data_IF_443373635880
#
_entry.id   IF_443373635880
#
_cell.length_a   1.000
_cell.length_b   1.000
_cell.length_c   1.000
_cell.angle_alpha   90.00
_cell.angle_beta   90.00
_cell.angle_gamma   90.00
#
_symmetry.space_group_name_H-M   'P 1'
#
loop_
_entity.id
_entity.type
_entity.pdbx_description
1 polymer ?
#
# COMPACT_ATOMS: atom_id res chain seq x y z
N UNK A 1 26.13 13.31 40.71
CA UNK A 1 26.26 11.76 40.03
C UNK A 1 25.33 11.71 39.17
N UNK A 2 24.92 12.29 38.39
CA UNK A 2 23.47 12.53 37.58
C UNK A 2 24.01 12.42 36.00
N UNK A 3 23.38 11.04 35.44
CA UNK A 3 23.71 10.34 34.17
C UNK A 3 22.67 10.72 33.61
N UNK A 4 22.20 11.94 33.04
CA UNK A 4 21.96 11.93 32.15
C UNK A 4 20.95 11.88 30.94
N UNK A 5 20.47 10.84 30.49
CA UNK A 5 20.59 9.81 29.36
C UNK A 5 20.22 10.73 28.69
N UNK A 6 20.53 11.17 27.39
CA UNK A 6 19.74 11.99 26.12
C UNK A 6 18.53 11.66 25.98
N UNK A 7 18.03 12.46 25.79
CA UNK A 7 16.19 12.21 25.20
C UNK A 7 16.34 12.36 23.86
N UNK A 8 15.90 11.33 23.36
CA UNK A 8 15.97 10.79 21.82
C UNK A 8 14.62 11.46 21.29
N UNK A 9 14.10 12.15 20.46
CA UNK A 9 12.36 12.89 20.08
C UNK A 9 12.54 11.43 18.68
N UNK A 10 11.62 10.82 18.94
CA UNK A 10 11.54 9.65 18.09
C UNK A 10 10.11 9.59 17.04
N UNK A 11 9.49 11.53 17.31
CA UNK A 11 8.00 11.82 16.42
C UNK A 11 8.35 11.57 15.16
N UNK A 12 9.32 11.80 14.25
CA UNK A 12 9.25 11.87 13.27
C UNK A 12 9.56 10.73 12.56
N UNK A 13 10.22 9.98 13.04
CA UNK A 13 10.22 8.55 12.57
C UNK A 13 8.91 7.57 12.52
N UNK A 14 7.81 7.61 14.23
CA UNK A 14 6.85 7.20 13.87
C UNK A 14 5.77 7.84 12.92
N UNK A 15 5.90 9.29 12.56
CA UNK A 15 4.86 9.44 11.24
C UNK A 15 5.51 8.86 10.44
N UNK A 16 6.78 9.01 10.13
CA UNK A 16 7.44 8.18 8.49
C UNK A 16 6.88 6.93 8.20
N UNK A 17 6.91 5.44 9.08
CA UNK A 17 6.26 4.39 9.57
C UNK A 17 4.98 4.83 9.12
N UNK A 18 4.10 5.62 9.76
CA UNK A 18 2.70 5.56 9.69
C UNK A 18 2.37 6.14 8.46
N UNK A 19 3.06 6.94 8.12
CA UNK A 19 2.68 7.13 6.53
C UNK A 19 3.46 6.67 5.12
N UNK A 20 3.90 5.27 5.68
CA UNK A 20 4.56 4.79 4.76
C UNK A 20 3.31 4.14 4.24
N UNK A 21 3.37 4.05 3.02
CA UNK A 21 2.45 3.20 2.23
C UNK A 21 2.86 1.62 2.11
N UNK A 22 2.16 0.58 2.62
CA UNK A 22 2.06 -0.85 1.89
C UNK A 22 2.30 -1.16 0.71
N UNK A 23 3.19 -2.00 0.58
CA UNK A 23 3.49 -2.76 -0.92
C UNK A 23 2.15 -3.19 -1.70
N UNK A 24 0.90 -2.08 -2.36
CA UNK A 24 -0.30 -2.50 -2.95
C UNK A 24 0.73 -3.62 -4.18
N UNK A 25 -0.10 -4.83 -4.17
CA UNK A 25 -0.08 -5.90 -5.32
C UNK A 25 -0.66 -4.91 -6.64
N UNK A 26 -0.02 -4.41 -7.18
CA UNK A 26 -0.52 -3.58 -8.70
C UNK A 26 -0.99 -4.13 -9.69
N UNK A 27 -1.85 -4.44 -10.55
CA UNK A 27 -1.89 -4.87 -11.70
C UNK A 27 -2.23 -4.02 -12.61
N UNK A 28 -2.76 -4.29 -14.30
CA UNK A 28 -3.01 -3.66 -15.39
C UNK A 28 -4.07 -4.21 -15.77
N UNK A 29 -5.50 -2.62 -15.73
CA UNK A 29 -6.69 -3.49 -16.83
C UNK A 29 -6.29 -3.79 -18.39
N UNK A 30 -6.18 -4.63 -18.72
CA UNK A 30 -5.91 -4.99 -20.25
C UNK A 30 -6.81 -4.84 -21.33
N UNK A 31 -8.25 -5.21 -20.77
CA UNK A 31 -9.82 -5.16 -21.46
C UNK A 31 -10.71 -4.62 -20.40
N UNK A 32 -11.72 -4.00 -20.80
CA UNK A 32 -13.56 -3.86 -20.31
C UNK A 32 -14.13 -4.02 -21.08
N UNK A 33 -14.94 -5.15 -21.25
CA UNK A 33 -16.70 -5.90 -21.98
C UNK A 33 -17.41 -5.99 -21.19
N UNK A 34 -18.39 -4.93 -21.26
CA UNK A 34 -19.69 -5.18 -20.43
C UNK A 34 -19.25 -4.90 -19.28
N UNK A 35 -19.95 -6.20 -18.11
CA UNK A 35 -19.56 -6.31 -16.84
C UNK A 35 -18.08 -6.80 -16.86
N UNK A 36 -17.24 -7.49 -17.32
CA UNK A 36 -16.31 -8.28 -17.18
C UNK A 36 -15.05 -7.44 -17.48
N UNK A 37 -13.90 -7.21 -16.44
CA UNK A 37 -12.82 -6.60 -16.41
C UNK A 37 -11.28 -7.53 -16.40
N UNK A 38 -10.68 -7.35 -17.37
CA UNK A 38 -9.43 -8.68 -17.76
C UNK A 38 -8.52 -7.44 -16.83
N UNK A 39 -7.98 -7.87 -16.61
CA UNK A 39 -6.50 -7.47 -16.11
C UNK A 39 -5.42 -8.32 -15.50
N UNK A 40 -4.09 -8.03 -15.78
CA UNK A 40 -3.08 -8.64 -15.04
C UNK A 40 -2.40 -8.59 -14.21
N UNK A 41 -2.81 -8.76 -12.81
CA UNK A 41 -2.60 -9.02 -11.70
C UNK A 41 -1.48 -10.20 -11.28
N UNK A 42 -0.16 -9.71 -10.97
CA UNK A 42 0.52 -10.88 -10.07
C UNK A 42 -0.22 -12.07 -8.76
N UNK A 43 0.00 -13.03 -8.38
CA UNK A 43 -0.03 -13.25 -7.38
C UNK A 43 -1.46 -13.69 -6.59
N UNK A 44 -2.38 -13.21 -7.41
CA UNK A 44 -4.04 -13.67 -6.98
C UNK A 44 -4.71 -14.54 -7.03
N UNK A 45 -5.35 -14.76 -6.11
CA UNK A 45 -6.26 -15.72 -6.55
C UNK A 45 -7.51 -15.95 -6.75
N UNK A 46 -8.35 -17.03 -7.16
CA UNK A 46 -9.92 -16.92 -7.37
C UNK A 46 -10.72 -16.68 -5.90
N UNK A 47 -11.39 -16.01 -6.00
CA UNK A 47 -12.41 -15.11 -4.82
C UNK A 47 -11.27 -14.01 -4.28
N UNK A 48 -10.56 -13.79 -4.32
CA UNK A 48 -9.96 -12.57 -4.09
C UNK A 48 -10.50 -10.86 -4.34
N UNK A 49 -11.02 -10.35 -3.52
CA UNK A 49 -11.40 -9.00 -3.99
C UNK A 49 -9.86 -8.07 -4.59
N UNK A 50 -10.23 -7.44 -5.44
CA UNK A 50 -9.48 -6.63 -6.47
C UNK A 50 -10.19 -5.29 -6.11
N UNK A 51 -9.36 -3.98 -5.96
CA UNK A 51 -9.98 -2.50 -6.14
C UNK A 51 -9.47 -2.27 -7.76
N UNK A 52 -10.37 -1.29 -8.25
CA UNK A 52 -10.14 -0.62 -9.53
C UNK A 52 -10.27 0.79 -9.41
N UNK A 53 -8.94 0.99 -9.48
CA UNK A 53 -8.82 2.78 -9.01
C UNK A 53 -8.74 3.62 -10.99
N UNK A 54 -9.58 4.96 -11.01
CA UNK A 54 -9.52 5.23 -12.42
C UNK A 54 -8.09 6.38 -11.84
N UNK A 55 -7.84 7.26 -12.84
CA UNK A 55 -6.96 7.90 -13.06
C UNK A 55 -7.41 9.56 -12.85
N UNK A 56 -8.35 10.03 -12.53
CA UNK A 56 -9.21 10.87 -12.55
C UNK A 56 -8.97 11.80 -11.35
#
# INVERSE_FOLDING_TARGET
>A
MESAAPIIDLSSFIEAVEKAESITVKGRVTEVTGLVIKAKVPGVRIGEVCFVQGSS
#
